data_IF_449482176139
#
_entry.id   IF_449482176139
#
_cell.length_a   1.000
_cell.length_b   1.000
_cell.length_c   1.000
_cell.angle_alpha   90.00
_cell.angle_beta   90.00
_cell.angle_gamma   90.00
#
_symmetry.space_group_name_H-M   'P 1'
#
loop_
_entity.id
_entity.type
_entity.pdbx_description
1 polymer ?
#
# COMPACT_ATOMS: atom_id res chain seq x y z
N UNK A 1 -23.28 -43.76 64.79
CA UNK A 1 -23.27 -42.58 63.42
C UNK A 1 -24.02 -43.25 62.57
N UNK A 2 -24.56 -42.36 61.79
CA UNK A 2 -25.97 -42.06 60.63
C UNK A 2 -24.80 -42.10 59.37
N UNK A 3 -24.96 -43.41 58.21
CA UNK A 3 -24.55 -43.24 57.19
C UNK A 3 -24.35 -41.59 56.14
N UNK A 4 -25.62 -40.74 56.78
CA UNK A 4 -25.56 -39.72 56.08
C UNK A 4 -24.81 -38.41 56.39
N UNK A 5 -24.52 -38.62 57.85
CA UNK A 5 -22.92 -37.95 58.81
C UNK A 5 -21.45 -37.76 57.45
N UNK A 6 -21.86 -38.94 57.22
CA UNK A 6 -20.42 -39.41 56.72
C UNK A 6 -19.94 -39.38 55.44
N UNK A 7 -21.68 -38.85 54.33
CA UNK A 7 -21.77 -38.04 53.39
C UNK A 7 -21.77 -36.84 53.34
N UNK A 8 -21.97 -36.21 54.01
CA UNK A 8 -22.17 -35.15 53.84
C UNK A 8 -20.54 -34.26 54.29
N UNK A 9 -19.70 -35.19 54.91
CA UNK A 9 -18.17 -34.51 55.50
C UNK A 9 -17.42 -34.38 54.15
N UNK A 10 -17.61 -35.70 53.10
CA UNK A 10 -17.01 -36.03 51.61
C UNK A 10 -17.41 -34.98 50.73
N UNK A 11 -18.60 -34.74 50.86
CA UNK A 11 -19.37 -33.97 50.00
C UNK A 11 -18.38 -31.91 49.81
N UNK A 12 -18.21 -32.04 51.44
CA UNK A 12 -17.88 -30.64 51.87
C UNK A 12 -16.12 -30.64 51.73
N UNK A 13 -15.22 -32.08 51.83
CA UNK A 13 -13.98 -32.03 51.36
C UNK A 13 -13.94 -31.93 50.02
N UNK A 14 -14.88 -32.87 48.78
CA UNK A 14 -14.78 -32.49 47.64
C UNK A 14 -15.01 -31.00 47.11
N UNK A 15 -16.19 -30.38 47.64
CA UNK A 15 -16.20 -28.91 47.39
C UNK A 15 -15.09 -28.15 47.69
N UNK A 16 -14.35 -28.08 49.09
CA UNK A 16 -13.32 -27.55 49.33
C UNK A 16 -11.99 -27.51 48.09
N UNK A 17 -12.10 -28.85 47.63
CA UNK A 17 -10.82 -29.19 46.91
C UNK A 17 -11.08 -28.39 45.44
N UNK A 18 -12.26 -27.89 45.13
CA UNK A 18 -12.07 -27.34 43.55
C UNK A 18 -12.78 -25.83 43.61
N UNK A 19 -11.74 -25.28 44.43
CA UNK A 19 -11.23 -23.74 44.22
C UNK A 19 -11.09 -23.51 42.99
N UNK A 20 -12.13 -22.44 42.63
CA UNK A 20 -12.40 -22.10 40.70
C UNK A 20 -10.85 -21.34 40.84
N UNK A 21 -10.41 -22.05 40.10
CA UNK A 21 -9.27 -21.30 39.36
C UNK A 21 -9.23 -19.92 38.56
N UNK A 22 -8.48 -19.37 39.12
CA UNK A 22 -8.71 -17.77 38.79
C UNK A 22 -8.62 -18.11 37.11
N UNK A 23 -9.42 -17.32 36.65
CA UNK A 23 -8.89 -17.60 35.46
C UNK A 23 -7.92 -16.32 34.76
N UNK A 24 -6.63 -16.42 34.98
CA UNK A 24 -5.41 -15.24 34.58
C UNK A 24 -6.27 -14.97 33.52
N UNK A 25 -6.66 -13.44 33.72
CA UNK A 25 -7.30 -12.17 32.95
C UNK A 25 -5.82 -12.93 31.62
N UNK A 26 -6.18 -12.78 30.29
CA UNK A 26 -5.47 -12.92 29.32
C UNK A 26 -4.90 -11.29 29.35
N UNK A 27 -3.59 -10.96 29.87
CA UNK A 27 -2.77 -9.73 29.34
C UNK A 27 -3.31 -9.80 27.85
N UNK A 28 -3.78 -8.48 27.67
CA UNK A 28 -3.49 -8.15 26.44
C UNK A 28 -2.03 -7.59 25.68
N UNK A 29 -1.66 -8.10 24.96
CA UNK A 29 -0.24 -8.50 24.24
C UNK A 29 -0.30 -7.44 23.49
N UNK A 30 -0.15 -5.89 23.47
CA UNK A 30 -0.75 -4.83 22.67
C UNK A 30 0.38 -5.00 21.64
N UNK A 31 0.47 -5.80 20.74
CA UNK A 31 1.01 -6.00 19.56
C UNK A 31 1.28 -4.71 18.68
N UNK A 32 2.62 -3.90 18.67
CA UNK A 32 2.43 -2.54 17.63
C UNK A 32 2.06 -2.75 15.98
N UNK A 33 0.61 -2.08 15.87
CA UNK A 33 0.58 -1.96 14.52
C UNK A 33 1.18 -0.90 13.90
N UNK A 34 1.71 -0.91 12.67
CA UNK A 34 2.10 -0.29 11.60
C UNK A 34 0.79 -0.37 10.67
N UNK A 35 0.22 0.74 10.54
CA UNK A 35 -0.44 1.56 9.65
C UNK A 35 -0.06 2.31 8.56
N UNK A 36 0.00 1.60 7.17
CA UNK A 36 0.46 2.63 6.13
C UNK A 36 -0.83 3.07 5.34
N UNK A 37 -0.91 4.78 5.19
CA UNK A 37 -1.67 5.00 4.70
C UNK A 37 -2.15 4.16 2.98
N UNK A 38 -3.04 4.32 2.38
CA UNK A 38 -3.81 3.99 1.10
C UNK A 38 -3.12 4.70 0.04
N UNK A 39 -2.95 5.97 -0.05
CA UNK A 39 -2.24 7.14 -0.60
C UNK A 39 -0.69 7.35 -0.52
N UNK A 40 0.25 6.66 0.35
CA UNK A 40 1.16 6.25 0.04
C UNK A 40 1.22 5.12 -0.37
N UNK A 41 0.76 4.18 -0.40
CA UNK A 41 0.86 2.50 -0.88
C UNK A 41 0.70 3.04 -2.54
N UNK A 42 -0.55 3.71 -2.91
CA UNK A 42 -0.68 4.74 -4.42
C UNK A 42 0.87 4.83 -4.88
N UNK A 43 0.63 5.89 -4.31
CA UNK A 43 1.87 6.80 -4.84
C UNK A 43 3.30 6.14 -5.00
N UNK A 44 3.85 4.81 -4.20
CA UNK A 44 4.61 4.10 -3.86
C UNK A 44 4.38 3.11 -5.95
N UNK A 45 3.35 2.59 -6.20
CA UNK A 45 2.70 2.25 -6.85
C UNK A 45 3.10 2.35 -8.08
N UNK A 46 2.53 4.17 -8.03
CA UNK A 46 2.53 4.75 -8.96
C UNK A 46 4.24 5.40 -9.95
N UNK A 47 5.15 5.48 -9.20
CA UNK A 47 6.32 5.94 -9.04
C UNK A 47 7.27 4.24 -9.76
N UNK A 48 6.86 3.01 -9.15
CA UNK A 48 7.04 1.88 -9.78
C UNK A 48 6.75 1.52 -10.88
N UNK A 49 5.89 2.40 -11.41
CA UNK A 49 5.04 1.89 -12.58
C UNK A 49 5.72 3.09 -13.67
N UNK A 50 6.06 4.19 -13.05
CA UNK A 50 6.49 5.11 -13.69
C UNK A 50 8.18 4.71 -14.13
N UNK A 51 9.04 3.95 -13.52
CA UNK A 51 10.63 3.28 -13.55
C UNK A 51 10.33 2.24 -13.87
N UNK A 52 9.53 1.43 -14.46
CA UNK A 52 9.11 0.43 -15.10
C UNK A 52 9.25 0.72 -16.82
N UNK A 53 8.47 2.43 -16.85
CA UNK A 53 8.15 2.84 -18.29
C UNK A 53 9.31 3.22 -19.33
N UNK A 54 9.45 2.79 -20.42
CA UNK A 54 10.85 2.73 -21.28
C UNK A 54 11.21 4.33 -21.04
N UNK A 55 12.16 4.71 -20.98
CA UNK A 55 12.30 6.35 -21.79
C UNK A 55 12.49 6.55 -23.17
N UNK A 56 12.24 5.78 -23.97
CA UNK A 56 12.03 5.74 -25.26
C UNK A 56 10.66 4.98 -25.62
N UNK A 57 9.45 6.13 -26.44
CA UNK A 57 8.29 5.25 -26.39
C UNK A 57 8.10 4.99 -28.32
N UNK A 58 8.90 4.29 -28.26
CA UNK A 58 8.79 3.28 -29.74
C UNK A 58 7.78 3.59 -30.90
N UNK A 59 6.84 3.01 -30.19
CA UNK A 59 5.66 3.54 -30.82
C UNK A 59 5.11 4.80 -31.77
N UNK A 60 5.68 5.60 -30.83
CA UNK A 60 5.38 7.24 -31.14
C UNK A 60 6.53 7.64 -32.30
N UNK A 61 7.45 7.01 -31.88
CA UNK A 61 8.78 7.33 -32.94
C UNK A 61 8.72 6.26 -34.17
N UNK A 62 7.80 5.46 -34.38
CA UNK A 62 7.43 4.54 -35.56
C UNK A 62 6.71 5.15 -36.19
N UNK A 63 5.59 5.57 -35.15
CA UNK A 63 4.82 6.56 -35.88
C UNK A 63 4.65 7.75 -37.02
N UNK A 64 5.58 9.17 -35.90
CA UNK A 64 6.40 9.90 -36.70
C UNK A 64 7.07 9.53 -37.68
N UNK A 65 8.20 8.41 -37.90
CA UNK A 65 8.47 7.86 -38.91
C UNK A 65 7.92 7.68 -40.05
N UNK A 66 6.90 6.71 -40.06
CA UNK A 66 5.93 6.92 -41.28
C UNK A 66 5.30 7.71 -41.80
N UNK A 67 5.13 8.65 -40.88
CA UNK A 67 4.33 9.98 -41.38
C UNK A 67 5.50 10.87 -41.92
N UNK A 68 6.83 10.96 -42.03
CA UNK A 68 8.12 11.46 -42.90
C UNK A 68 7.80 10.66 -43.82
N UNK A 69 8.25 9.28 -43.80
CA UNK A 69 8.33 8.48 -44.90
C UNK A 69 6.88 8.84 -46.13
N UNK A 70 6.20 8.94 -45.63
CA UNK A 70 4.73 8.92 -46.31
C UNK A 70 4.38 10.61 -46.79
N UNK A 71 5.39 11.26 -46.64
CA UNK A 71 5.56 12.67 -46.87
C UNK A 71 4.14 14.08 -46.38
N UNK A 72 3.67 13.26 -44.84
CA UNK A 72 2.34 13.41 -44.77
C UNK A 72 2.49 14.23 -43.05
N UNK A 73 3.87 14.30 -43.07
CA UNK A 73 4.30 15.43 -41.69
C UNK A 73 4.56 16.59 -42.29
N UNK A 74 3.20 17.25 -41.71
CA UNK A 74 3.27 18.97 -42.02
C UNK A 74 3.50 18.82 -40.60
N UNK A 75 4.44 20.03 -40.30
CA UNK A 75 4.36 21.08 -39.23
C UNK A 75 4.65 22.59 -39.96
N UNK A 76 3.40 23.62 -39.08
CA UNK A 76 3.57 24.63 -39.28
C UNK A 76 4.66 25.15 -38.70
N UNK A 77 5.30 26.60 -39.00
CA UNK A 77 6.44 27.35 -38.89
C UNK A 77 5.96 28.15 -37.13
N UNK A 78 4.51 28.11 -36.65
CA UNK A 78 3.89 28.57 -35.67
C UNK A 78 4.18 27.19 -34.17
N UNK A 79 4.11 26.34 -35.19
CA UNK A 79 4.44 25.16 -34.26
C UNK A 79 5.87 24.76 -33.49
N UNK A 80 6.85 25.42 -34.58
CA UNK A 80 7.82 25.43 -34.51
C UNK A 80 8.35 26.06 -33.07
N UNK A 81 7.89 27.57 -33.54
CA UNK A 81 8.28 28.57 -32.38
C UNK A 81 7.60 28.54 -31.32
N UNK A 82 7.07 28.23 -30.87
CA UNK A 82 6.11 27.62 -29.76
C UNK A 82 6.35 26.58 -28.93
N UNK A 83 7.09 25.45 -29.84
CA UNK A 83 7.86 24.65 -28.93
C UNK A 83 9.52 25.72 -28.52
N UNK A 84 9.92 26.13 -29.04
CA UNK A 84 11.30 27.22 -29.05
C UNK A 84 11.00 27.90 -27.62
N UNK A 85 10.14 28.81 -27.68
CA UNK A 85 9.22 29.74 -26.66
C UNK A 85 9.21 29.14 -25.11
N UNK A 86 8.57 27.59 -25.55
CA UNK A 86 8.32 26.97 -23.80
C UNK A 86 9.48 26.14 -23.60
N UNK A 87 10.71 25.82 -24.29
CA UNK A 87 12.27 25.51 -23.87
C UNK A 87 12.99 25.93 -23.35
N UNK A 88 12.56 27.66 -24.18
CA UNK A 88 13.55 28.71 -23.31
C UNK A 88 12.53 29.48 -22.01
N UNK A 89 11.52 29.51 -21.42
CA UNK A 89 10.91 29.53 -20.55
C UNK A 89 11.25 28.37 -19.50
N UNK A 90 11.12 26.93 -19.66
CA UNK A 90 11.37 26.28 -18.88
C UNK A 90 12.85 26.15 -18.55
N UNK A 91 13.66 26.58 -19.55
CA UNK A 91 15.28 26.67 -19.05
C UNK A 91 14.92 27.76 -17.69
N UNK A 92 14.25 29.03 -18.26
CA UNK A 92 14.58 30.40 -17.59
C UNK A 92 14.19 30.35 -15.77
N UNK A 93 13.05 28.77 -15.92
CA UNK A 93 12.37 28.70 -14.77
C UNK A 93 13.06 27.78 -13.81
N UNK A 94 14.56 27.18 -14.42
CA UNK A 94 15.21 26.08 -13.81
C UNK A 94 16.41 27.01 -12.98
N UNK A 95 16.73 28.48 -13.67
CA UNK A 95 17.48 29.13 -12.70
C UNK A 95 16.86 30.00 -11.56
#
# INVERSE_FOLDING_TARGET
MRIEDRMRIFQIYTQTANTSKVEKKKERIFTDKIEISSEARDFQAILNAIKLTPDVREEKVNEIKKKIDSGIYNISGRDVVEKLIREYKVSKKSE
#
